data_IF_559767493374
#
_entry.id   IF_559767493374
#
_cell.length_a   1.000
_cell.length_b   1.000
_cell.length_c   1.000
_cell.angle_alpha   90.00
_cell.angle_beta   90.00
_cell.angle_gamma   90.00
#
_symmetry.space_group_name_H-M   'P 1'
#
loop_
_entity.id
_entity.type
_entity.pdbx_description
1 polymer ?
#
# COMPACT_ATOMS: atom_id res chain seq x y z
N UNK A 1 -22.34 -42.21 83.85
CA UNK A 1 -20.98 -40.90 83.73
C UNK A 1 -19.89 -40.84 83.04
N UNK A 2 -18.97 -41.94 82.90
CA UNK A 2 -17.73 -41.69 81.94
C UNK A 2 -17.93 -41.22 80.47
N UNK A 3 -18.96 -42.22 79.78
CA UNK A 3 -19.16 -42.24 78.23
C UNK A 3 -19.76 -40.98 77.60
N UNK A 4 -20.25 -40.34 78.44
CA UNK A 4 -20.87 -38.58 77.87
C UNK A 4 -19.66 -37.81 78.11
N UNK A 5 -18.75 -37.83 79.38
CA UNK A 5 -17.41 -37.08 79.21
C UNK A 5 -16.47 -37.38 78.63
N UNK A 6 -16.33 -38.53 78.02
CA UNK A 6 -15.48 -39.08 76.58
C UNK A 6 -16.21 -38.69 75.57
N UNK A 7 -17.25 -38.48 75.31
CA UNK A 7 -18.15 -38.22 74.00
C UNK A 7 -17.78 -36.37 73.76
N UNK A 8 -17.73 -35.92 74.93
CA UNK A 8 -17.53 -34.48 75.22
C UNK A 8 -16.47 -34.18 75.11
N UNK A 9 -15.40 -35.07 75.19
CA UNK A 9 -14.01 -34.87 75.22
C UNK A 9 -13.38 -35.23 73.86
N UNK A 10 -14.18 -35.90 73.16
CA UNK A 10 -13.81 -35.96 71.55
C UNK A 10 -14.93 -34.82 71.06
N UNK A 11 -15.63 -34.47 71.49
CA UNK A 11 -17.08 -33.57 70.62
C UNK A 11 -15.75 -31.89 70.44
N UNK A 12 -15.03 -31.89 71.85
CA UNK A 12 -15.06 -30.78 71.48
C UNK A 12 -13.22 -30.23 71.45
N UNK A 13 -12.80 -31.28 70.94
CA UNK A 13 -11.63 -31.83 69.89
C UNK A 13 -12.47 -32.02 68.58
N UNK A 14 -13.82 -32.03 68.08
CA UNK A 14 -13.93 -32.48 66.71
C UNK A 14 -14.42 -30.92 65.93
N UNK A 15 -14.17 -29.71 67.07
CA UNK A 15 -14.75 -28.50 66.37
C UNK A 15 -13.34 -28.35 64.98
N UNK A 16 -13.64 -29.29 63.90
CA UNK A 16 -12.62 -28.55 62.80
C UNK A 16 -12.08 -26.94 62.55
N UNK A 17 -11.60 -26.46 63.81
CA UNK A 17 -11.32 -25.26 63.96
C UNK A 17 -10.69 -24.93 62.15
N UNK A 18 -10.91 -23.79 61.59
CA UNK A 18 -10.10 -23.55 60.06
C UNK A 18 -8.83 -22.92 60.29
N UNK A 19 -8.08 -23.66 59.61
CA UNK A 19 -6.70 -22.64 59.77
C UNK A 19 -6.55 -21.71 59.95
N UNK A 20 -7.34 -20.34 59.75
CA UNK A 20 -7.74 -18.97 59.45
C UNK A 20 -8.54 -18.61 61.23
N UNK A 21 -8.76 -19.85 62.33
CA UNK A 21 -9.56 -19.26 62.99
C UNK A 21 -8.24 -20.10 64.27
N UNK A 22 -7.56 -20.59 64.19
CA UNK A 22 -6.20 -20.82 64.77
C UNK A 22 -5.32 -19.95 64.57
N UNK A 23 -5.22 -19.56 63.55
CA UNK A 23 -4.57 -18.15 63.53
C UNK A 23 -4.73 -17.02 64.68
N UNK A 24 -5.86 -16.96 64.76
CA UNK A 24 -6.72 -16.10 66.07
C UNK A 24 -6.95 -16.30 66.87
N UNK A 25 -6.26 -17.15 67.34
CA UNK A 25 -6.66 -17.78 68.63
C UNK A 25 -5.53 -17.37 70.00
N UNK A 26 -6.48 -16.80 71.08
CA UNK A 26 -5.69 -16.79 72.00
C UNK A 26 -4.77 -17.98 73.31
N UNK A 27 -3.42 -18.04 72.53
CA UNK A 27 -2.65 -19.03 72.99
C UNK A 27 -2.24 -18.73 74.67
N UNK A 28 -2.20 -17.74 75.10
CA UNK A 28 -1.62 -17.06 76.80
C UNK A 28 -2.24 -18.01 78.07
N UNK A 29 -3.70 -18.16 77.44
CA UNK A 29 -4.38 -19.00 78.87
C UNK A 29 -4.55 -20.21 78.55
N UNK A 30 -3.68 -21.42 77.86
CA UNK A 30 -3.96 -22.60 77.45
C UNK A 30 -3.12 -23.14 77.86
N UNK A 31 -3.48 -24.45 77.75
CA UNK A 31 -2.81 -25.79 78.39
C UNK A 31 -1.40 -26.21 77.38
N UNK A 32 -0.35 -26.48 77.98
CA UNK A 32 0.43 -27.47 76.97
C UNK A 32 0.55 -27.98 76.25
N UNK A 33 -0.54 -29.05 76.50
CA UNK A 33 -1.12 -29.72 75.49
C UNK A 33 -1.69 -29.64 74.42
N UNK A 34 -2.92 -28.01 74.62
CA UNK A 34 -3.66 -27.43 73.35
C UNK A 34 -2.96 -26.61 72.35
N UNK A 35 -1.71 -26.07 73.28
CA UNK A 35 -0.48 -24.97 72.22
C UNK A 35 -0.12 -26.88 71.66
N UNK A 36 0.66 -27.70 71.90
CA UNK A 36 1.43 -28.68 70.63
C UNK A 36 -0.12 -28.79 69.81
N UNK A 37 -0.99 -29.22 70.14
CA UNK A 37 -2.18 -29.63 69.05
C UNK A 37 -2.56 -28.35 68.07
N UNK A 38 -2.62 -27.04 68.36
CA UNK A 38 -2.59 -25.77 68.05
C UNK A 38 -1.46 -25.68 66.74
N UNK A 39 -0.67 -26.02 67.19
CA UNK A 39 0.82 -25.83 66.15
C UNK A 39 1.15 -26.71 65.35
N UNK A 40 0.74 -28.23 65.39
CA UNK A 40 0.65 -29.07 64.54
C UNK A 40 0.01 -28.94 63.97
N UNK A 41 -1.31 -28.11 64.54
CA UNK A 41 -2.77 -28.40 63.21
C UNK A 41 -2.24 -26.76 61.96
N UNK A 42 -1.61 -26.06 62.65
CA UNK A 42 -1.09 -24.92 61.56
C UNK A 42 -0.28 -25.21 61.05
N UNK A 43 1.30 -26.16 61.39
CA UNK A 43 1.82 -26.70 60.16
C UNK A 43 1.49 -27.66 59.60
N UNK A 44 0.82 -28.19 59.50
CA UNK A 44 -0.42 -28.80 58.55
C UNK A 44 -1.04 -28.23 57.77
N UNK A 45 -1.33 -27.15 58.09
CA UNK A 45 -2.39 -26.47 57.23
C UNK A 45 -1.32 -25.60 56.24
N UNK A 46 -0.49 -25.11 56.57
CA UNK A 46 0.61 -24.42 56.03
C UNK A 46 1.59 -25.72 54.84
N UNK A 47 1.69 -26.71 55.38
CA UNK A 47 2.46 -27.75 54.38
C UNK A 47 1.40 -28.08 53.43
N UNK A 48 -0.42 -27.90 53.51
CA UNK A 48 -0.76 -28.34 52.64
C UNK A 48 -0.87 -26.79 51.80
N UNK A 49 -1.07 -25.78 52.24
CA UNK A 49 -1.01 -24.73 51.42
C UNK A 49 0.16 -24.67 50.52
N UNK A 50 1.33 -24.91 50.92
CA UNK A 50 2.58 -24.83 50.06
C UNK A 50 2.35 -25.84 49.02
N UNK A 51 1.90 -26.96 49.50
CA UNK A 51 1.56 -28.21 48.07
C UNK A 51 0.84 -27.88 46.99
N UNK A 52 -0.40 -27.13 47.88
CA UNK A 52 -1.66 -26.70 46.97
C UNK A 52 -0.72 -25.60 45.76
N UNK A 53 0.05 -24.85 46.65
CA UNK A 53 0.30 -23.76 45.65
C UNK A 53 1.35 -23.89 44.23
N UNK A 54 2.47 -25.27 45.00
CA UNK A 54 3.45 -25.81 43.89
C UNK A 54 3.25 -26.30 43.12
N UNK A 55 1.57 -27.17 43.28
CA UNK A 55 0.87 -27.58 42.08
C UNK A 55 0.37 -26.43 41.00
N UNK A 56 -0.35 -26.03 41.70
CA UNK A 56 -0.79 -24.31 40.90
C UNK A 56 0.02 -24.08 40.44
N UNK A 57 1.61 -23.31 40.77
CA UNK A 57 2.44 -22.92 40.13
C UNK A 57 3.57 -23.88 38.80
N UNK A 58 2.99 -25.73 39.00
CA UNK A 58 3.62 -25.93 38.20
C UNK A 58 3.06 -26.15 36.91
N UNK A 59 1.22 -25.84 37.24
CA UNK A 59 0.25 -26.00 36.16
C UNK A 59 0.69 -25.24 35.23
N UNK A 60 0.82 -23.36 35.68
CA UNK A 60 0.77 -22.40 35.39
C UNK A 60 2.20 -22.03 34.77
N UNK A 61 3.22 -22.36 34.79
CA UNK A 61 4.52 -22.61 34.44
C UNK A 61 4.16 -23.69 33.08
N UNK A 62 3.76 -24.43 32.89
CA UNK A 62 3.43 -25.81 31.42
C UNK A 62 2.75 -25.10 31.09
N UNK A 63 1.67 -24.37 30.94
CA UNK A 63 0.33 -23.37 30.10
C UNK A 63 1.34 -22.26 30.15
N UNK A 64 2.06 -21.19 30.68
CA UNK A 64 2.68 -20.26 29.83
C UNK A 64 3.66 -20.71 28.94
N UNK A 65 4.42 -21.91 28.99
CA UNK A 65 5.56 -22.42 28.21
C UNK A 65 5.10 -22.50 27.04
N UNK A 66 3.51 -23.60 27.21
CA UNK A 66 2.99 -24.07 25.67
C UNK A 66 2.67 -22.44 24.68
N UNK A 67 2.02 -21.64 25.81
CA UNK A 67 1.85 -20.27 24.94
C UNK A 67 3.07 -19.26 24.38
N UNK A 68 3.93 -19.63 24.95
CA UNK A 68 5.29 -19.26 24.45
C UNK A 68 5.46 -20.07 23.08
N UNK A 69 5.61 -20.81 23.15
CA UNK A 69 6.18 -21.77 22.02
C UNK A 69 4.90 -21.42 20.60
N UNK A 70 3.41 -21.56 20.98
CA UNK A 70 2.40 -21.32 20.22
C UNK A 70 2.83 -19.61 19.88
N UNK A 71 3.16 -18.35 20.49
CA UNK A 71 3.42 -17.06 19.83
C UNK A 71 5.26 -17.22 19.11
N UNK A 72 5.78 -18.04 19.23
CA UNK A 72 7.01 -17.96 18.58
C UNK A 72 6.70 -18.31 17.25
N UNK A 73 6.00 -19.32 17.00
CA UNK A 73 5.50 -20.24 15.89
C UNK A 73 4.85 -18.78 15.09
N UNK A 74 4.14 -17.99 15.73
CA UNK A 74 2.96 -17.32 14.89
C UNK A 74 4.24 -16.06 14.75
N UNK A 75 4.99 -15.67 15.40
CA UNK A 75 6.02 -14.85 14.98
C UNK A 75 7.17 -14.98 13.97
N UNK A 76 7.06 -16.53 13.64
CA UNK A 76 7.83 -17.08 12.77
C UNK A 76 7.25 -17.35 11.10
N UNK A 77 6.02 -17.00 11.54
CA UNK A 77 5.24 -17.62 10.36
C UNK A 77 5.09 -15.55 9.72
N UNK A 78 4.29 -14.90 10.48
CA UNK A 78 4.77 -13.68 10.45
C UNK A 78 6.19 -12.96 9.36
N UNK A 79 6.91 -13.23 10.13
CA UNK A 79 8.21 -12.93 9.86
C UNK A 79 8.68 -13.70 8.24
N UNK A 80 8.63 -14.57 8.04
CA UNK A 80 8.44 -15.51 6.63
C UNK A 80 7.83 -15.26 5.37
N UNK A 81 6.40 -14.53 5.84
CA UNK A 81 5.59 -13.72 5.28
C UNK A 81 5.78 -12.41 4.84
N UNK A 82 6.73 -11.63 5.76
CA UNK A 82 6.95 -10.79 5.30
C UNK A 82 8.14 -10.70 4.50
N UNK A 83 9.06 -11.52 4.81
CA UNK A 83 10.43 -11.67 3.83
C UNK A 83 9.76 -12.22 2.86
N UNK A 84 8.99 -12.68 2.41
CA UNK A 84 7.99 -13.11 1.12
C UNK A 84 7.60 -12.05 0.45
N UNK A 85 6.91 -10.90 1.24
CA UNK A 85 6.67 -9.98 0.20
C UNK A 85 7.20 -8.87 0.22
N UNK A 86 8.69 -8.87 0.51
CA UNK A 86 9.52 -7.90 0.46
C UNK A 86 9.99 -7.41 -1.47
N UNK A 87 10.56 -9.00 -1.66
CA UNK A 87 10.80 -9.04 -3.30
C UNK A 87 9.56 -8.53 -4.22
N UNK A 88 8.25 -8.60 -4.00
CA UNK A 88 6.80 -7.92 -4.42
C UNK A 88 6.99 -6.28 -4.44
N UNK A 89 7.58 -6.11 -3.29
CA UNK A 89 7.25 -4.70 -2.81
C UNK A 89 8.29 -4.22 -3.76
N UNK A 90 9.49 -4.24 -3.77
CA UNK A 90 10.85 -4.20 -4.86
C UNK A 90 10.43 -4.01 -5.55
N UNK A 91 9.86 -5.21 -6.30
CA UNK A 91 9.35 -5.22 -8.13
C UNK A 91 8.30 -4.05 -8.46
N UNK A 92 6.79 -3.56 -7.31
CA UNK A 92 6.14 -2.35 -7.64
C UNK A 92 6.95 -1.31 -7.86
N UNK A 93 8.08 -1.18 -6.23
CA UNK A 93 8.92 0.23 -6.57
C UNK A 93 9.63 0.69 -7.93
N UNK A 94 9.99 -0.95 -8.36
CA UNK A 94 10.78 -0.43 -9.71
C UNK A 94 9.97 -0.22 -10.93
N UNK A 95 8.38 -1.00 -10.90
CA UNK A 95 7.50 -0.82 -11.97
C UNK A 95 6.99 0.48 -11.71
N UNK A 96 7.47 1.67 -11.00
CA UNK A 96 6.50 3.13 -10.22
C UNK A 96 7.66 3.64 -11.11
N UNK A 97 8.73 4.00 -10.61
CA UNK A 97 10.10 4.43 -11.21
C UNK A 97 9.99 4.35 -13.08
N UNK A 98 9.91 2.98 -13.62
CA UNK A 98 9.99 3.04 -15.33
C UNK A 98 8.96 3.67 -15.74
N UNK A 99 7.06 4.01 -15.36
CA UNK A 99 6.09 4.21 -15.14
C UNK A 99 6.48 6.43 -14.94
N UNK A 100 7.44 6.33 -14.28
CA UNK A 100 7.75 8.02 -13.85
C UNK A 100 8.62 8.78 -15.33
N UNK A 101 9.50 7.83 -15.40
CA UNK A 101 9.97 8.22 -16.48
C UNK A 101 9.51 8.25 -17.93
N UNK A 102 8.83 7.68 -18.24
CA UNK A 102 7.73 7.05 -19.26
C UNK A 102 6.87 8.60 -19.36
N UNK A 103 6.65 8.47 -17.95
CA UNK A 103 5.53 9.79 -17.81
C UNK A 103 5.90 11.24 -18.51
N UNK A 104 7.39 11.23 -17.74
CA UNK A 104 7.86 12.41 -17.88
C UNK A 104 8.77 12.82 -19.89
N UNK A 105 8.47 11.53 -20.40
CA UNK A 105 9.63 11.36 -21.63
C UNK A 105 8.29 11.49 -22.90
N UNK A 106 7.33 11.46 -22.58
CA UNK A 106 5.93 11.62 -23.41
C UNK A 106 5.66 13.17 -23.52
N UNK A 107 5.33 13.99 -23.19
CA UNK A 107 5.08 15.43 -22.71
C UNK A 107 6.49 16.06 -23.91
N UNK A 108 7.67 15.55 -23.87
CA UNK A 108 8.99 16.49 -24.41
C UNK A 108 8.80 15.41 -25.83
N UNK A 109 8.34 14.30 -26.33
CA UNK A 109 8.13 13.81 -27.50
C UNK A 109 7.08 14.38 -28.32
N UNK A 110 5.61 14.38 -27.78
CA UNK A 110 5.02 15.00 -28.41
C UNK A 110 4.86 17.15 -28.26
N UNK A 111 5.64 17.48 -27.68
CA UNK A 111 6.45 19.08 -27.91
C UNK A 111 6.86 19.13 -28.95
N UNK A 112 7.86 18.08 -29.07
CA UNK A 112 8.64 17.93 -30.67
C UNK A 112 8.16 17.76 -31.72
N UNK A 113 6.82 16.81 -31.61
CA UNK A 113 6.21 16.49 -32.89
C UNK A 113 5.76 17.66 -32.70
N UNK A 114 4.62 18.55 -32.25
CA UNK A 114 3.67 20.09 -32.00
C UNK A 114 4.82 20.89 -32.96
N UNK A 115 6.24 21.29 -32.61
CA UNK A 115 6.61 22.08 -33.26
C UNK A 115 6.88 21.71 -35.02
N UNK A 116 7.38 20.25 -35.35
CA UNK A 116 7.27 19.76 -36.60
C UNK A 116 5.87 20.00 -37.41
N UNK A 117 4.70 19.78 -36.56
CA UNK A 117 3.38 20.08 -37.26
C UNK A 117 3.46 21.47 -37.30
N UNK A 118 3.79 22.26 -36.24
CA UNK A 118 3.73 23.73 -36.85
C UNK A 118 4.73 24.52 -37.93
N UNK A 119 5.53 23.79 -37.70
CA UNK A 119 6.50 24.51 -39.06
C UNK A 119 6.27 24.03 -40.55
N UNK A 120 5.42 22.30 -40.22
CA UNK A 120 5.14 22.39 -42.17
C UNK A 120 4.00 23.20 -42.35
N UNK A 121 2.79 23.51 -41.32
CA UNK A 121 1.94 24.43 -41.29
C UNK A 121 2.17 25.76 -41.92
N UNK A 122 3.20 26.36 -41.45
CA UNK A 122 4.00 27.83 -42.03
C UNK A 122 4.68 27.42 -43.25
N UNK A 123 4.95 26.20 -43.69
CA UNK A 123 5.36 26.03 -44.99
C UNK A 123 4.48 26.30 -45.95
N UNK A 124 3.14 25.39 -45.43
CA UNK A 124 2.58 25.32 -46.26
C UNK A 124 1.47 26.78 -46.68
N UNK A 125 1.21 27.51 -45.51
CA UNK A 125 0.72 29.10 -45.57
C UNK A 125 1.57 29.99 -46.58
N UNK A 126 3.47 30.24 -46.25
CA UNK A 126 3.97 30.46 -47.01
C UNK A 126 3.78 30.26 -48.35
N UNK A 127 4.03 28.40 -48.88
CA UNK A 127 3.60 27.93 -50.28
C UNK A 127 2.10 28.65 -51.23
N UNK A 128 1.26 28.75 -49.89
CA UNK A 128 -0.01 29.10 -50.53
C UNK A 128 -0.14 30.47 -50.95
N UNK A 129 0.54 31.54 -50.05
CA UNK A 129 0.73 32.74 -50.03
C UNK A 129 1.74 32.78 -51.19
N UNK A 130 2.42 32.23 -51.49
CA UNK A 130 3.49 32.92 -53.09
C UNK A 130 2.36 31.91 -54.15
N UNK A 131 1.95 30.63 -53.70
CA UNK A 131 1.03 30.42 -55.00
C UNK A 131 0.01 30.78 -55.52
N UNK A 132 -0.91 31.72 -54.59
CA UNK A 132 -1.95 32.72 -54.81
C UNK A 132 -1.63 33.86 -55.71
N UNK A 133 -0.63 34.06 -56.12
CA UNK A 133 0.06 34.90 -57.35
C UNK A 133 0.21 34.26 -58.63
N UNK A 134 0.31 33.18 -58.70
CA UNK A 134 0.07 32.14 -59.66
C UNK A 134 -1.78 31.86 -60.61
N UNK A 135 -0.97 32.04 -61.79
CA UNK A 135 -2.56 31.63 -62.67
C UNK A 135 -2.31 30.58 -63.16
N UNK A 136 -3.01 29.18 -63.53
CA UNK A 136 -3.06 27.96 -63.50
C UNK A 136 -4.01 27.99 -65.01
N UNK A 137 -3.09 28.42 -66.11
CA UNK A 137 -3.94 28.14 -67.46
C UNK A 137 -3.83 26.72 -68.27
N UNK A 138 -4.88 25.88 -68.45
CA UNK A 138 -5.01 24.28 -68.76
C UNK A 138 -5.73 24.21 -69.80
N UNK A 139 -5.37 23.07 -70.71
CA UNK A 139 -6.01 22.64 -72.03
C UNK A 139 -4.98 23.39 -73.44
N UNK A 140 -4.30 23.99 -72.97
CA UNK A 140 -3.55 24.41 -73.84
C UNK A 140 -3.13 23.05 -75.07
N UNK A 141 -3.07 23.61 -76.38
CA UNK A 141 -2.73 22.40 -77.39
C UNK A 141 -0.61 22.72 -77.42
N UNK A 142 -0.49 21.69 -76.71
CA UNK A 142 1.15 21.56 -76.90
C UNK A 142 1.76 22.28 -77.88
N UNK A 143 1.55 22.52 -79.40
CA UNK A 143 1.31 22.71 -80.60
C UNK A 143 1.27 24.06 -80.54
N UNK A 144 0.68 24.73 -79.92
CA UNK A 144 0.43 26.19 -79.57
C UNK A 144 1.34 26.88 -78.92
N UNK A 145 1.57 26.30 -77.73
CA UNK A 145 2.81 26.90 -76.75
C UNK A 145 3.74 26.51 -77.39
N UNK A 146 4.33 25.93 -78.36
CA UNK A 146 5.43 25.61 -78.69
C UNK A 146 5.90 26.65 -79.65
N UNK A 147 4.72 26.74 -80.84
CA UNK A 147 4.57 27.74 -81.59
C UNK A 147 4.82 29.35 -80.94
N UNK A 148 4.30 29.64 -80.32
CA UNK A 148 4.11 30.90 -79.63
C UNK A 148 4.63 31.25 -78.85
N UNK A 149 4.97 30.54 -77.50
CA UNK A 149 5.62 30.33 -76.40
C UNK A 149 4.08 30.56 -75.42
N UNK A 150 4.62 30.30 -73.96
CA UNK A 150 3.68 30.91 -73.10
C UNK A 150 2.99 32.36 -72.77
N UNK A 151 4.02 33.34 -72.90
CA UNK A 151 3.15 34.13 -73.07
C UNK A 151 2.71 34.73 -74.32
N UNK A 152 2.73 34.42 -75.75
CA UNK A 152 1.97 34.14 -76.42
C UNK A 152 1.08 33.98 -76.63
N UNK A 153 0.46 32.58 -76.05
CA UNK A 153 -0.64 31.97 -75.41
C UNK A 153 -1.50 33.24 -74.52
N UNK A 154 -0.63 33.29 -73.77
CA UNK A 154 -1.22 34.23 -72.85
C UNK A 154 -2.02 35.58 -73.06
N UNK A 155 -1.13 35.82 -74.10
CA UNK A 155 -2.12 37.66 -74.92
C UNK A 155 -2.43 37.31 -75.65
N UNK A 156 -2.92 36.09 -76.31
CA UNK A 156 -4.06 35.93 -77.15
C UNK A 156 -5.41 35.20 -76.21
N UNK A 157 -5.15 34.46 -75.04
CA UNK A 157 -6.08 34.19 -73.90
C UNK A 157 -6.47 35.69 -73.39
N UNK A 158 -5.49 36.87 -73.33
CA UNK A 158 -6.15 38.21 -72.64
C UNK A 158 -7.04 39.16 -73.83
N UNK A 159 -6.60 39.01 -75.07
CA UNK A 159 -7.12 39.61 -76.18
C UNK A 159 -8.41 39.01 -76.79
N UNK A 160 -8.79 37.94 -76.61
CA UNK A 160 -9.81 37.49 -76.78
C UNK A 160 -10.82 36.88 -75.84
N UNK A 161 -10.91 36.98 -74.62
CA UNK A 161 -11.31 36.58 -73.29
C UNK A 161 -11.25 38.22 -72.88
N UNK A 162 -10.39 38.86 -72.59
CA UNK A 162 -10.39 39.90 -71.81
C UNK A 162 -10.13 41.25 -72.69
N UNK A 163 -10.12 41.91 -73.28
CA UNK A 163 -10.34 42.89 -74.08
C UNK A 163 -9.82 44.36 -73.16
N UNK A 164 -10.29 44.55 -72.27
CA UNK A 164 -10.39 45.84 -71.65
C UNK A 164 -8.88 45.70 -70.62
N UNK A 165 -8.81 44.35 -70.30
CA UNK A 165 -7.16 43.97 -69.59
C UNK A 165 -5.91 44.58 -70.64
N UNK A 166 -6.22 43.63 -71.76
CA UNK A 166 -5.37 44.10 -72.85
C UNK A 166 -4.74 45.64 -73.16
N UNK A 167 -5.32 46.44 -72.42
CA UNK A 167 -5.21 48.05 -72.61
C UNK A 167 -4.56 48.78 -71.87
N UNK A 168 -4.54 47.75 -70.68
CA UNK A 168 -4.13 48.26 -68.96
C UNK A 168 -2.87 47.67 -68.92
N UNK A 169 -2.69 46.53 -69.32
CA UNK A 169 -1.55 45.28 -69.11
C UNK A 169 -0.32 46.15 -69.88
N UNK A 170 0.01 47.05 -69.78
CA UNK A 170 1.87 47.13 -69.92
C UNK A 170 2.37 45.78 -69.45
N UNK A 171 2.43 45.14 -69.68
CA UNK A 171 3.47 43.96 -69.20
C UNK A 171 5.00 44.20 -69.45
N UNK A 172 5.51 45.08 -68.63
CA UNK A 172 7.20 45.35 -68.29
C UNK A 172 7.73 43.88 -68.25
N UNK A 173 7.93 42.89 -69.05
CA UNK A 173 8.82 41.87 -68.57
C UNK A 173 10.06 42.15 -68.36
#
# INVERSE_FOLDING_TARGET
LTRQNERAFLQRNSKKLTATELFKTDISSKTEQDFRIINIKLIAGVEKNIGDIKKTMATDKMENKNRHDELKNVINEIHNKLEASKPRIGKADRGICDLEDTIIEKPEADKKRDKLIQEHERFRELTDTVKCNYIRIIGIPEEEERGKGAEGVLEQILAENFPNLEKEVNVGI
#
